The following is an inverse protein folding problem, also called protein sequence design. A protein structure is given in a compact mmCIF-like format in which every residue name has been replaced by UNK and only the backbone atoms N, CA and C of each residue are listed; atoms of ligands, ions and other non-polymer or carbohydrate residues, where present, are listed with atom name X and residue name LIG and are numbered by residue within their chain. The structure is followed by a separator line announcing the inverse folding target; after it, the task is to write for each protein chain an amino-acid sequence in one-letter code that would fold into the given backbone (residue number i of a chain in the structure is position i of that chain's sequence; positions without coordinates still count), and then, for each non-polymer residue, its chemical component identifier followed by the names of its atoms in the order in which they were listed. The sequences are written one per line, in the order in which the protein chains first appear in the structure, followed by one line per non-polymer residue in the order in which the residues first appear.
data_IF_076573938899
#
_entry.id   IF_076573938899
#
_cell.length_a   1.000
_cell.length_b   1.000
_cell.length_c   1.000
_cell.angle_alpha   90.00
_cell.angle_beta   90.00
_cell.angle_gamma   90.00
#
_symmetry.space_group_name_H-M   'P 1'
#
loop_
_entity.id
_entity.type
_entity.pdbx_description
1 polymer ?
#
# COMPACT_ATOMS: atom_id res chain seq x y z
N UNK A 1 -21.83 -16.76 28.25
CA UNK A 1 -20.52 -17.24 27.89
C UNK A 1 -19.59 -16.42 27.15
N UNK A 2 -18.28 -16.32 28.47
CA UNK A 2 -17.49 -14.91 27.88
C UNK A 2 -16.70 -15.13 26.65
N UNK A 3 -16.72 -14.93 25.68
CA UNK A 3 -15.53 -14.60 24.48
C UNK A 3 -14.66 -14.14 24.78
N UNK A 4 -13.53 -14.97 25.06
CA UNK A 4 -12.01 -14.21 25.38
C UNK A 4 -11.80 -13.24 24.02
N UNK A 5 -11.21 -12.32 23.87
CA UNK A 5 -10.88 -11.36 23.01
C UNK A 5 -9.75 -12.42 22.07
N UNK A 6 -9.68 -12.19 21.07
CA UNK A 6 -8.93 -12.89 19.92
C UNK A 6 -7.52 -12.58 20.28
N UNK A 7 -6.81 -13.14 20.51
CA UNK A 7 -5.20 -12.47 20.83
C UNK A 7 -4.58 -11.63 19.64
N UNK A 8 -4.50 -9.95 19.79
CA UNK A 8 -3.95 -9.56 19.14
C UNK A 8 -2.97 -9.68 18.29
N UNK A 9 -2.88 -9.72 17.21
CA UNK A 9 -1.62 -10.09 16.45
C UNK A 9 -0.74 -8.74 16.60
N UNK A 10 0.98 -8.95 17.62
CA UNK A 10 1.22 -7.48 17.62
C UNK A 10 2.82 -7.88 16.68
N UNK A 11 2.76 -7.16 15.69
CA UNK A 11 3.84 -7.03 14.70
C UNK A 11 5.06 -6.12 15.00
N UNK A 12 6.44 -6.24 15.32
CA UNK A 12 7.42 -5.59 15.41
C UNK A 12 8.02 -5.21 13.83
N UNK A 13 8.26 -3.75 14.29
CA UNK A 13 8.30 -2.75 13.18
C UNK A 13 9.40 -1.64 13.17
N UNK A 14 10.37 -1.49 12.64
CA UNK A 14 11.39 -1.03 12.73
C UNK A 14 11.14 0.33 12.22
N UNK A 15 11.67 1.39 13.02
CA UNK A 15 11.73 2.82 12.88
C UNK A 15 12.19 3.19 11.37
N UNK A 16 11.02 4.20 10.72
CA UNK A 16 11.66 4.76 9.26
C UNK A 16 12.08 6.33 9.56
N UNK A 17 13.09 6.58 8.97
CA UNK A 17 13.52 8.12 9.16
C UNK A 17 13.42 8.84 8.00
N UNK A 18 12.85 9.92 7.15
CA UNK A 18 13.56 10.94 6.29
C UNK A 18 14.36 11.60 6.67
N UNK A 19 15.37 11.89 6.51
CA UNK A 19 16.86 13.20 6.87
C UNK A 19 16.71 13.62 5.88
N UNK A 20 16.47 14.55 5.46
CA UNK A 20 16.78 15.74 4.22
C UNK A 20 18.19 16.53 4.59
N UNK A 21 18.98 15.91 4.02
CA UNK A 21 20.44 16.82 4.35
C UNK A 21 21.73 16.36 4.13
N UNK A 22 21.64 15.05 4.89
CA UNK A 22 22.79 14.53 5.54
C UNK A 22 22.49 12.95 5.05
N UNK A 23 23.88 12.41 4.34
CA UNK A 23 24.05 11.10 3.98
C UNK A 23 23.49 10.60 5.41
N UNK A 24 22.79 9.42 5.80
CA UNK A 24 22.17 8.42 6.82
C UNK A 24 23.29 7.49 6.54
N UNK A 25 24.36 6.50 7.12
CA UNK A 25 24.87 5.23 7.11
C UNK A 25 24.57 4.38 7.26
N UNK A 26 22.74 4.12 6.80
CA UNK A 26 21.86 2.85 7.04
C UNK A 26 21.57 2.56 6.12
N UNK A 27 21.27 1.16 5.53
CA UNK A 27 20.36 1.03 4.32
C UNK A 27 18.73 1.71 4.30
N UNK A 28 18.79 2.25 3.34
CA UNK A 28 17.52 2.74 2.57
C UNK A 28 16.80 2.54 2.15
N UNK A 29 15.23 3.05 1.86
CA UNK A 29 14.57 2.50 1.00
C UNK A 29 14.57 3.31 -0.07
N UNK A 30 14.99 3.07 -1.65
CA UNK A 30 14.84 4.23 -2.94
C UNK A 30 13.52 3.76 -2.71
N UNK A 31 13.26 5.03 -4.06
CA UNK A 31 12.04 5.17 -4.76
C UNK A 31 11.34 4.01 -5.30
N UNK A 32 12.61 3.04 -6.04
CA UNK A 32 12.47 2.09 -6.79
C UNK A 32 11.75 0.88 -5.76
N UNK A 33 12.41 0.80 -4.90
CA UNK A 33 11.94 -0.28 -3.42
C UNK A 33 10.48 0.21 -3.12
N UNK A 34 9.86 1.09 -3.24
CA UNK A 34 8.69 1.67 -2.65
C UNK A 34 7.85 1.64 -4.22
N UNK A 35 8.36 1.59 -5.00
CA UNK A 35 7.55 1.77 -6.36
C UNK A 35 7.11 0.17 -6.79
N UNK A 36 8.45 -0.70 -6.05
CA UNK A 36 8.41 -2.47 -6.66
C UNK A 36 7.21 -3.09 -5.29
N UNK A 37 7.50 -2.74 -4.12
CA UNK A 37 6.92 -3.48 -3.51
C UNK A 37 6.18 -2.02 -2.50
N UNK A 38 4.97 -2.11 -1.66
CA UNK A 38 4.49 -1.67 -0.51
C UNK A 38 5.80 -2.62 0.93
N UNK A 39 6.39 -1.48 1.67
CA UNK A 39 7.36 -2.17 2.80
C UNK A 39 6.38 -2.04 3.85
N UNK A 40 6.47 -3.21 4.56
CA UNK A 40 5.76 -2.67 6.02
C UNK A 40 6.48 -2.37 6.75
N UNK A 41 7.75 -2.44 6.47
CA UNK A 41 8.93 -1.49 7.54
C UNK A 41 8.52 0.22 7.23
N UNK A 42 7.62 0.72 6.11
CA UNK A 42 7.86 2.19 5.65
C UNK A 42 6.44 2.28 5.71
N UNK A 43 6.61 2.55 7.01
CA UNK A 43 4.52 2.60 7.98
C UNK A 43 4.61 4.02 8.75
N UNK A 44 3.63 5.49 8.13
CA UNK A 44 3.64 6.27 9.15
C UNK A 44 3.47 6.39 10.48
N UNK A 45 2.81 4.81 10.96
CA UNK A 45 3.39 4.92 12.93
C UNK A 45 4.80 4.94 12.98
N UNK A 46 5.67 4.46 12.40
CA UNK A 46 6.89 4.21 12.37
C UNK A 46 7.71 5.60 11.99
N UNK A 47 7.55 6.11 11.40
CA UNK A 47 7.96 7.37 10.12
C UNK A 47 8.68 9.02 11.39
N UNK A 48 9.36 8.61 11.08
CA UNK A 48 10.27 10.52 11.95
C UNK A 48 10.89 11.11 10.64
N UNK A 49 10.41 12.34 10.60
CA UNK A 49 10.73 13.11 10.00
C UNK A 49 11.39 14.58 10.21
N UNK A 50 12.10 15.18 10.05
CA UNK A 50 12.37 16.61 9.99
C UNK A 50 11.67 17.71 10.16
N UNK A 51 11.24 18.75 10.74
CA UNK A 51 9.88 19.06 10.35
C UNK A 51 10.14 20.19 9.20
N UNK A 52 11.11 20.06 9.27
CA UNK A 52 11.80 21.39 7.89
C UNK A 52 11.65 20.89 6.94
N UNK A 53 11.93 19.55 6.60
CA UNK A 53 11.55 18.28 5.32
C UNK A 53 9.94 18.60 4.94
N UNK A 54 9.55 18.04 5.94
CA UNK A 54 7.77 17.67 6.15
C UNK A 54 7.52 18.94 5.74
N UNK A 55 7.56 20.17 5.72
CA UNK A 55 6.65 21.42 5.53
C UNK A 55 7.42 22.43 4.22
N UNK A 56 8.49 21.98 3.87
CA UNK A 56 8.96 21.98 3.23
C UNK A 56 9.67 21.23 1.55
N UNK A 57 10.56 20.49 1.64
CA UNK A 57 10.83 19.73 0.20
C UNK A 57 9.48 18.95 -0.15
N UNK A 58 9.38 18.19 0.79
CA UNK A 58 8.89 16.79 0.79
C UNK A 58 7.11 17.29 0.99
N UNK A 59 6.72 18.26 1.53
CA UNK A 59 5.45 18.61 1.74
C UNK A 59 4.52 18.02 3.00
N UNK A 60 3.18 18.38 3.36
CA UNK A 60 2.37 17.38 4.15
C UNK A 60 1.82 16.19 3.89
N UNK A 61 1.23 15.62 4.19
CA UNK A 61 0.22 14.53 3.44
C UNK A 61 -0.54 15.13 2.81
N UNK A 62 -0.85 14.40 1.28
CA UNK A 62 -2.30 15.13 1.28
C UNK A 62 -3.63 14.49 1.67
N UNK A 63 -4.37 15.92 2.29
CA UNK A 63 -5.63 15.18 2.83
C UNK A 63 -6.80 15.13 1.94
N UNK A 64 -6.91 15.24 0.65
CA UNK A 64 -7.57 15.39 -0.28
C UNK A 64 -7.57 13.42 -0.52
N UNK A 65 -6.76 13.03 -0.51
CA UNK A 65 -6.68 11.68 -1.05
C UNK A 65 -8.03 10.68 -0.55
N UNK A 66 -8.65 10.52 -1.63
CA UNK A 66 -10.28 9.94 -1.32
C UNK A 66 -9.80 9.13 -0.31
N UNK A 67 -10.78 8.97 1.03
CA UNK A 67 -10.73 8.09 2.37
C UNK A 67 -9.59 8.51 2.87
N UNK A 68 -8.58 8.37 2.80
CA UNK A 68 -7.53 8.33 3.62
C UNK A 68 -6.70 7.29 3.20
N UNK A 69 -6.83 6.42 2.06
CA UNK A 69 -6.19 5.50 1.72
C UNK A 69 -4.76 5.90 0.60
N UNK A 70 -4.15 4.94 1.45
CA UNK A 70 -2.96 5.25 0.96
C UNK A 70 -1.90 6.29 0.84
N UNK A 71 -2.75 7.35 1.66
CA UNK A 71 -2.05 8.91 1.40
C UNK A 71 -0.39 8.56 2.10
N UNK A 72 -0.16 7.60 3.34
CA UNK A 72 0.91 7.09 3.92
C UNK A 72 1.89 6.84 2.45
N UNK A 73 1.64 6.09 1.58
CA UNK A 73 2.47 5.61 0.20
C UNK A 73 2.51 6.50 -0.90
N UNK A 74 1.80 7.17 -1.21
CA UNK A 74 2.53 8.53 -1.45
C UNK A 74 2.95 9.65 -0.75
N UNK A 75 3.15 9.97 0.29
CA UNK A 75 3.81 10.33 1.03
C UNK A 75 5.26 10.02 0.74
N UNK A 76 5.44 9.11 1.08
CA UNK A 76 6.42 8.09 1.18
C UNK A 76 7.48 8.25 -0.34
N UNK A 77 6.16 7.90 -1.37
CA UNK A 77 7.31 7.84 -2.73
C UNK A 77 7.67 9.57 -2.88
N UNK A 78 6.93 10.29 -2.19
CA UNK A 78 7.50 11.98 -2.45
C UNK A 78 8.84 12.28 -1.67
N UNK A 79 8.62 11.32 -0.62
CA UNK A 79 10.30 11.83 0.00
C UNK A 79 11.11 10.83 -0.38
N UNK A 80 10.90 9.69 -0.68
CA UNK A 80 11.62 8.53 -1.67
C UNK A 80 12.83 9.53 -2.34
N UNK A 81 11.84 10.28 -3.53
CA UNK A 81 12.36 10.93 -4.55
C UNK A 81 13.62 12.06 -4.28
N UNK A 82 13.39 12.67 -3.05
CA UNK A 82 14.13 13.14 -2.88
C UNK A 82 15.84 12.55 -1.95
N UNK A 83 15.58 11.54 -1.33
CA UNK A 83 16.61 11.06 -0.70
C UNK A 83 15.84 9.25 -0.30
N UNK A 84 16.80 8.05 -0.38
CA UNK A 84 16.35 7.31 0.48
C UNK A 84 16.18 7.09 1.89
N UNK A 85 14.88 6.57 2.17
CA UNK A 85 14.64 6.62 3.26
C UNK A 85 15.01 5.79 3.92
N UNK A 86 15.59 6.38 5.25
CA UNK A 86 16.86 5.30 6.11
C UNK A 86 16.17 4.42 6.81
N UNK A 87 16.24 3.30 7.30
CA UNK A 87 15.36 2.40 8.23
C UNK A 87 16.23 2.05 9.13
N UNK A 88 16.16 2.04 10.34
CA UNK A 88 16.82 1.25 11.62
C UNK A 88 16.79 -0.21 11.49
N UNK A 89 17.82 -0.74 11.98
CA UNK A 89 18.33 -1.67 11.90
C UNK A 89 17.59 -2.65 12.50
N UNK A 90 17.10 -2.42 13.68
CA UNK A 90 16.35 -3.24 14.81
C UNK A 90 15.13 -2.69 14.82
N UNK A 91 13.95 -3.70 15.20
CA UNK A 91 12.23 -3.25 15.66
C UNK A 91 12.15 -2.74 16.61
N UNK A 92 12.09 -1.24 16.73
CA UNK A 92 11.80 -0.33 17.98
C UNK A 92 10.49 -0.11 18.36
N UNK A 93 9.48 -0.57 17.36
CA UNK A 93 8.09 -0.20 17.69
C UNK A 93 7.39 -1.59 17.65
N UNK A 94 6.22 -2.05 18.28
CA UNK A 94 5.31 -2.80 18.51
C UNK A 94 3.88 -2.39 17.94
N UNK A 95 3.33 -2.88 16.79
CA UNK A 95 2.14 -2.15 16.10
C UNK A 95 1.21 -3.38 16.54
N UNK A 96 0.22 -3.16 16.99
CA UNK A 96 -1.30 -3.84 17.69
C UNK A 96 -2.05 -4.13 15.88
N UNK A 97 -1.63 -5.43 15.56
CA UNK A 97 -2.73 -5.58 14.09
C UNK A 97 -3.94 -5.99 14.29
N UNK A 98 -4.64 -5.48 14.41
CA UNK A 98 -6.17 -5.77 14.66
C UNK A 98 -6.62 -6.50 13.19
N UNK A 99 -8.13 -7.41 13.62
CA UNK A 99 -8.50 -7.67 12.48
C UNK A 99 -9.07 -7.39 11.97
N UNK A 100 -9.99 -6.02 12.06
CA UNK A 100 -10.66 -5.28 11.82
C UNK A 100 -9.48 -3.79 11.30
N UNK A 101 -9.72 -3.61 10.11
CA UNK A 101 -9.62 -2.43 9.08
C UNK A 101 -10.83 -1.92 8.98
N UNK A 102 -9.76 -0.75 9.45
CA UNK A 102 -10.98 0.99 9.04
C UNK A 102 -11.19 1.30 8.22
N UNK A 103 -10.46 0.68 6.58
CA UNK A 103 -10.40 0.63 5.33
C UNK A 103 -11.32 -0.40 4.83
N UNK A 104 -12.15 -1.32 5.40
CA UNK A 104 -12.54 -2.59 5.05
C UNK A 104 -13.88 -2.08 4.44
N UNK A 105 -14.29 -3.06 3.53
CA UNK A 105 -15.41 -2.55 2.28
C UNK A 105 -15.22 -1.09 1.26
N UNK A 106 -14.18 -0.11 2.01
CA UNK A 106 -14.41 1.29 1.12
C UNK A 106 -13.83 0.73 -0.46
N UNK A 107 -14.43 0.01 -1.11
CA UNK A 107 -13.74 -0.45 -2.09
C UNK A 107 -13.67 1.15 -3.41
N UNK A 108 -14.90 1.57 -3.46
CA UNK A 108 -14.54 3.07 -4.22
C UNK A 108 -13.37 3.76 -3.90
N UNK A 109 -13.42 3.97 -2.33
CA UNK A 109 -12.17 4.73 -1.89
C UNK A 109 -10.70 4.21 -2.43
N UNK A 110 -10.76 2.87 -2.37
CA UNK A 110 -9.53 2.35 -2.90
C UNK A 110 -8.69 3.23 -4.16
N UNK A 111 -10.05 2.26 -5.08
CA UNK A 111 -10.16 2.52 -6.27
C UNK A 111 -9.27 3.81 -6.75
N UNK A 112 -10.44 5.09 -6.20
CA UNK A 112 -9.95 6.25 -6.54
C UNK A 112 -8.71 6.51 -5.94
N UNK A 113 -7.90 6.57 -4.95
CA UNK A 113 -6.80 6.74 -4.33
C UNK A 113 -5.98 5.73 -4.93
N UNK A 114 -5.83 4.75 -5.49
CA UNK A 114 -4.55 4.20 -6.08
C UNK A 114 -4.51 4.27 -7.37
N UNK A 115 -5.63 4.94 -7.93
CA UNK A 115 -5.66 5.20 -9.57
C UNK A 115 -5.20 7.23 -9.31
N UNK A 116 -5.49 7.76 -8.26
CA UNK A 116 -4.27 9.11 -7.90
C UNK A 116 -2.81 8.44 -7.41
N UNK A 117 -2.64 7.90 -7.04
CA UNK A 117 -1.30 7.06 -6.77
C UNK A 117 -0.89 6.67 -8.03
N UNK A 118 -1.19 6.39 -8.95
CA UNK A 118 -0.37 5.75 -10.21
C UNK A 118 -0.67 7.41 -11.17
N UNK A 119 -1.32 8.07 -11.32
CA UNK A 119 -1.42 9.24 -12.16
C UNK A 119 -0.70 9.98 -11.71
N UNK A 120 -0.24 10.58 -10.25
CA UNK A 120 0.67 11.42 -9.39
C UNK A 120 2.37 10.86 -9.51
N UNK A 121 2.72 9.44 -9.91
CA UNK A 121 3.65 8.48 -10.14
C UNK A 121 4.04 8.10 -10.98
N UNK A 122 4.43 8.82 -12.44
CA UNK A 122 4.88 8.37 -13.38
C UNK A 122 5.89 7.24 -13.88
N UNK A 123 6.58 7.04 -12.51
CA UNK A 123 7.33 6.36 -12.17
C UNK A 123 7.48 4.68 -12.54
N UNK A 124 6.03 4.64 -12.16
CA UNK A 124 5.58 3.14 -11.93
C UNK A 124 5.51 2.34 -13.72
N UNK A 125 5.65 3.40 -14.74
CA UNK A 125 6.21 3.07 -16.37
C UNK A 125 7.62 2.05 -16.38
N UNK A 126 8.16 2.79 -15.54
CA UNK A 126 9.71 2.01 -15.39
C UNK A 126 9.96 0.70 -14.55
N UNK A 127 8.83 0.68 -13.90
CA UNK A 127 8.64 -0.40 -13.28
C UNK A 127 7.54 -1.46 -13.02
N UNK A 128 7.44 -2.45 -13.94
CA UNK A 128 6.15 -3.34 -14.42
C UNK A 128 5.62 -3.97 -13.63
N UNK A 129 6.63 -4.56 -12.05
CA UNK A 129 5.89 -4.93 -10.94
C UNK A 129 4.71 -4.52 -9.99
N UNK A 130 6.21 -3.33 -10.02
CA UNK A 130 5.24 -2.18 -8.82
C UNK A 130 3.95 -1.60 -9.98
N UNK A 131 4.05 -1.35 -10.61
CA UNK A 131 2.93 -0.89 -11.70
C UNK A 131 1.51 -1.75 -11.96
N UNK A 132 1.74 -3.50 -12.16
CA UNK A 132 0.87 -4.03 -11.77
C UNK A 132 0.10 -4.19 -10.59
N UNK A 133 1.48 -4.40 -9.33
CA UNK A 133 0.64 -4.44 -8.04
C UNK A 133 -0.80 -3.59 -7.42
N UNK A 134 -0.33 -2.48 -8.29
CA UNK A 134 -1.03 -1.22 -7.81
C UNK A 134 -2.73 -1.23 -8.79
N UNK A 135 -2.30 -1.50 -10.12
CA UNK A 135 -3.19 -1.57 -10.98
C UNK A 135 -4.19 -3.50 -10.67
N UNK A 136 -3.33 -4.08 -10.07
CA UNK A 136 -4.27 -5.34 -9.57
C UNK A 136 -5.02 -5.39 -8.48
N UNK A 137 -4.69 -3.97 -7.37
CA UNK A 137 -5.13 -3.66 -6.46
C UNK A 137 -6.44 -2.80 -6.89
N UNK A 138 -6.42 -1.49 -7.57
CA UNK A 138 -7.49 -1.16 -8.59
C UNK A 138 -8.62 -1.94 -9.52
N UNK A 139 -8.11 -2.91 -9.77
CA UNK A 139 -9.08 -4.11 -10.35
C UNK A 139 -9.74 -5.58 -9.56
N UNK A 140 -9.36 -5.23 -8.53
CA UNK A 140 -9.79 -6.01 -7.11
C UNK A 140 -11.12 -4.97 -6.56
N UNK A 141 -10.53 -3.98 -6.52
CA UNK A 141 -11.33 -2.83 -5.59
C UNK A 141 -13.00 -2.53 -6.65
N UNK A 142 -12.18 -2.11 -8.25
CA UNK A 142 -13.43 -2.27 -9.34
C UNK A 142 -14.51 -3.87 -9.32
N UNK A 143 -13.99 -4.28 -9.70
CA UNK A 143 -14.49 -5.85 -9.46
C UNK A 143 -15.30 -6.61 -7.98
N UNK A 144 -15.05 -5.66 -6.77
CA UNK A 144 -16.02 -5.81 -5.71
C UNK A 144 -16.91 -4.84 -5.60
N UNK A 145 -16.97 -4.05 -6.65
CA UNK A 145 -17.97 -3.12 -6.89
C UNK A 145 -19.28 -3.52 -7.88
N UNK A 146 -19.04 -4.88 -8.13
CA UNK A 146 -19.71 -5.51 -9.10
C UNK A 146 -19.76 -4.66 -10.46
N UNK A 147 -18.29 -3.60 -11.08
CA UNK A 147 -18.46 -3.10 -12.30
C UNK A 147 -17.40 -4.13 -13.34
N UNK A 148 -17.71 -5.41 -13.58
CA UNK A 148 -17.22 -6.43 -14.20
C UNK A 148 -16.80 -6.10 -15.72
N UNK A 149 -17.44 -5.31 -16.35
CA UNK A 149 -16.77 -5.03 -17.63
C UNK A 149 -15.48 -4.25 -17.49
N UNK A 150 -15.82 -3.23 -16.69
CA UNK A 150 -14.14 -2.24 -16.17
C UNK A 150 -13.24 -3.30 -15.83
N UNK A 151 -14.06 -4.11 -14.66
CA UNK A 151 -12.18 -4.67 -13.59
C UNK A 151 -12.35 -5.68 -15.07
N UNK A 152 -12.50 -6.39 -15.75
CA UNK A 152 -11.45 -6.81 -16.51
C UNK A 152 -10.92 -6.06 -17.54
N UNK A 153 -10.94 -4.67 -18.10
CA UNK A 153 -10.14 -4.22 -18.31
C UNK A 153 -8.76 -4.09 -17.45
N UNK A 154 -8.86 -3.43 -16.24
CA UNK A 154 -8.40 -3.18 -15.86
C UNK A 154 -7.11 -4.49 -15.26
N UNK A 155 -7.83 -5.47 -15.32
CA UNK A 155 -7.32 -7.23 -15.17
C UNK A 155 -6.14 -7.58 -16.66
N UNK A 156 -6.64 -6.53 -17.59
CA UNK A 156 -5.86 -6.92 -18.68
C UNK A 156 -4.92 -6.12 -18.46
N UNK A 157 -4.95 -5.18 -18.46
CA UNK A 157 -3.74 -4.10 -17.87
C UNK A 157 -2.80 -4.68 -16.82
N UNK A 158 -3.58 -4.80 -16.08
CA UNK A 158 -2.32 -6.16 -14.90
C UNK A 158 -1.48 -6.77 -15.56
N UNK A 159 -2.03 -8.06 -16.09
CA UNK A 159 -1.49 -8.72 -16.69
C UNK A 159 -0.36 -8.50 -17.87
N UNK A 160 -0.86 -7.15 -18.24
CA UNK A 160 -0.08 -6.78 -19.71
C UNK A 160 1.29 -6.21 -19.04
N UNK A 161 1.56 -5.62 -17.63
CA UNK A 161 2.40 -4.99 -17.01
C UNK A 161 3.31 -6.70 -16.28
N UNK A 162 2.30 -7.57 -15.71
CA UNK A 162 2.85 -8.62 -14.94
C UNK A 162 2.06 -9.65 -14.96
N UNK A 163 2.04 -10.62 -15.85
CA UNK A 163 1.37 -11.91 -15.79
C UNK A 163 1.53 -13.35 -14.55
N UNK A 164 2.77 -12.53 -13.60
CA UNK A 164 2.63 -13.11 -12.27
C UNK A 164 1.76 -12.48 -11.40
N UNK A 165 1.32 -11.21 -11.31
CA UNK A 165 0.52 -10.24 -10.20
C UNK A 165 -0.78 -10.96 -10.30
N UNK A 166 -0.54 -11.58 -8.36
CA UNK A 166 -1.83 -12.32 -8.43
C UNK A 166 -2.98 -11.83 -7.91
N UNK A 167 -3.00 -10.50 -7.87
CA UNK A 167 -4.71 -9.90 -7.39
C UNK A 167 -5.30 -9.49 -8.94
N UNK A 168 -4.21 -9.78 -10.04
CA UNK A 168 -5.30 -9.67 -11.57
C UNK A 168 -5.91 -11.31 -11.29
N UNK A 169 -6.01 -12.03 -10.79
CA UNK A 169 -6.83 -13.53 -10.72
C UNK A 169 -7.32 -13.60 -9.50
N UNK A 170 -7.48 -12.60 -8.65
CA UNK A 170 -8.05 -12.32 -7.53
C UNK A 170 -9.62 -11.49 -8.10
N UNK A 171 -9.25 -10.54 -8.67
CA UNK A 171 -10.71 -9.32 -9.19
C UNK A 171 -11.16 -10.68 -10.43
N UNK A 172 -10.36 -11.20 -11.12
CA UNK A 172 -11.24 -12.09 -11.65
C UNK A 172 -12.35 -13.06 -11.10
N UNK A 173 -11.74 -13.82 -9.81
CA UNK A 173 -12.67 -14.43 -9.21
C UNK A 173 -13.53 -14.13 -8.57
N UNK A 174 -13.49 -12.93 -8.08
CA UNK A 174 -14.30 -11.50 -7.79
C UNK A 174 -15.61 -10.78 -9.04
N UNK A 175 -14.75 -10.92 -10.03
CA UNK A 175 -15.81 -10.45 -11.63
C UNK A 175 -16.67 -11.79 -11.61
N UNK A 176 -16.28 -13.09 -11.62
CA UNK A 176 -16.85 -14.00 -11.34
C UNK A 176 -18.11 -14.32 -10.64
N UNK A 177 -18.10 -13.62 -9.90
CA UNK A 177 -18.59 -13.85 -8.28
C UNK A 177 -18.55 -14.35 -7.16
N UNK A 178 -17.14 -14.32 -6.98
CA UNK A 178 -16.74 -14.95 -5.51
C UNK A 178 -16.76 -13.71 -4.57
N UNK A 179 -17.47 -14.03 -3.57
CA UNK A 179 -17.49 -12.76 -2.34
C UNK A 179 -15.79 -12.22 -2.34
N UNK A 180 -15.96 -10.55 -2.47
CA UNK A 180 -14.60 -10.65 -1.91
C UNK A 180 -14.01 -10.50 -0.70
N UNK A 181 -14.77 -10.46 0.62
CA UNK A 181 -14.79 -10.83 1.72
C UNK A 181 -14.23 -12.15 2.11
N UNK A 182 -15.09 -13.34 1.09
CA UNK A 182 -14.01 -14.62 1.34
C UNK A 182 -12.54 -14.61 1.48
N UNK A 183 -12.32 -13.83 0.30
CA UNK A 183 -11.23 -13.94 -0.75
C UNK A 183 -10.06 -13.10 0.43
N UNK A 184 -10.86 -11.79 0.98
CA UNK A 184 -10.23 -11.02 2.25
C UNK A 184 -10.07 -11.95 3.45
N UNK A 185 -11.05 -12.69 3.90
CA UNK A 185 -10.78 -13.27 5.01
C UNK A 185 -9.56 -14.62 4.90
N UNK A 186 -9.70 -15.02 3.93
CA UNK A 186 -8.67 -16.22 3.58
C UNK A 186 -7.08 -16.08 3.23
N UNK A 187 -7.19 -14.55 2.82
CA UNK A 187 -5.88 -14.12 2.71
C UNK A 187 -4.97 -13.63 4.28
N UNK A 188 -6.02 -13.33 5.03
CA UNK A 188 -5.59 -12.62 6.36
C UNK A 188 -5.74 -13.59 7.51
N UNK A 189 -6.31 -15.19 6.85
CA UNK A 189 -5.95 -16.43 8.53
C UNK A 189 -4.59 -16.70 7.68
N UNK A 190 -3.81 -16.38 6.11
CA UNK A 190 -2.67 -16.89 5.67
C UNK A 190 -1.62 -15.49 6.31
N UNK A 191 -2.00 -14.43 6.97
CA UNK A 191 -1.10 -13.33 6.78
C UNK A 191 -0.99 -12.47 6.16
N UNK A 192 -1.74 -12.86 5.04
CA UNK A 192 -1.87 -11.97 3.80
C UNK A 192 -2.31 -10.93 3.29
N UNK A 193 -2.27 -9.31 3.02
CA UNK A 193 -3.82 -9.06 3.02
C UNK A 193 -3.57 -8.97 1.41
N UNK A 194 -5.20 -7.95 0.87
CA UNK A 194 -4.91 -7.77 -0.81
C UNK A 194 -4.35 -6.84 -1.41
#
# INVERSE_FOLDING_TARGET
AHHAPAARRVVHQRLVYAVLGEAVAAPGLADVDLLRARRPEACMCTAVVRKDAFWGAIGPMDEHIPGGYAEDYDWMLRAARHQPIAVHPEPLLRVGWDVQSHFRDQWPAWEAALSQVLDRNPEFASEPRGRARVEGQVAVAIAAQGRRSEALEHIRATLGWSWREPRAYLALLIAAGVPAERIGAALNQRGKGL
#
